data_IF_457614458031
#
_entry.id   IF_457614458031
#
_cell.length_a   1.000
_cell.length_b   1.000
_cell.length_c   1.000
_cell.angle_alpha   90.00
_cell.angle_beta   90.00
_cell.angle_gamma   90.00
#
_symmetry.space_group_name_H-M   'P 1'
#
loop_
_entity.id
_entity.type
_entity.pdbx_description
1 polymer ?
#
# COMPACT_ATOMS: atom_id res chain seq x y z
N UNK A 1 -11.40 1.48 13.27
CA UNK A 1 -10.59 1.04 12.05
C UNK A 1 -10.73 -0.27 11.71
N UNK A 2 -10.97 -1.44 10.79
CA UNK A 2 -11.23 -2.34 11.03
C UNK A 2 -10.11 -3.01 10.59
N UNK A 3 -9.32 -4.44 11.20
CA UNK A 3 -8.45 -4.87 10.85
C UNK A 3 -8.33 -5.28 9.48
N UNK A 4 -7.26 -4.57 9.07
CA UNK A 4 -6.86 -4.61 7.75
C UNK A 4 -5.48 -5.61 7.49
N UNK A 5 -5.80 -7.19 7.04
CA UNK A 5 -4.37 -7.71 7.42
C UNK A 5 -4.28 -8.03 6.21
N UNK A 6 -4.29 -7.60 5.11
CA UNK A 6 -3.36 -6.61 3.67
C UNK A 6 -2.23 -6.44 3.95
N UNK A 7 -1.20 -6.86 3.35
CA UNK A 7 -0.08 -6.49 3.33
C UNK A 7 0.54 -5.83 1.94
N UNK A 8 1.73 -5.13 1.98
CA UNK A 8 1.98 -4.56 0.42
C UNK A 8 3.54 -4.66 0.49
N UNK A 9 4.21 -4.71 -0.67
CA UNK A 9 5.27 -4.47 -1.02
C UNK A 9 6.05 -3.40 -1.65
N UNK A 10 7.15 -2.76 -0.09
CA UNK A 10 7.52 -1.62 -0.82
C UNK A 10 8.45 -1.76 -1.49
N UNK A 11 8.79 -1.13 -3.30
CA UNK A 11 10.18 -1.20 -3.56
C UNK A 11 11.48 -1.13 -2.59
N UNK A 12 12.78 -1.82 -3.26
CA UNK A 12 13.88 -0.56 -2.75
C UNK A 12 13.39 0.82 -3.05
N UNK A 13 13.21 1.71 -3.50
CA UNK A 13 13.40 2.68 -4.12
C UNK A 13 12.10 3.44 -3.42
N UNK A 14 11.27 2.82 -2.73
CA UNK A 14 10.25 3.60 -2.27
C UNK A 14 10.75 3.30 -0.41
N UNK A 15 11.70 2.48 -0.03
CA UNK A 15 11.88 2.70 0.99
C UNK A 15 13.69 3.85 1.31
N UNK A 16 13.95 4.08 0.51
CA UNK A 16 14.84 5.06 0.11
C UNK A 16 14.44 6.18 0.41
N UNK A 17 13.11 6.58 -0.22
CA UNK A 17 12.11 8.04 0.04
C UNK A 17 11.66 8.02 1.54
N UNK A 18 11.38 6.97 1.88
CA UNK A 18 11.29 6.57 3.18
C UNK A 18 12.36 7.47 4.23
N UNK A 19 13.52 6.88 3.85
CA UNK A 19 14.92 7.15 4.49
C UNK A 19 14.89 8.47 4.26
N UNK A 20 14.83 9.52 3.01
CA UNK A 20 15.31 10.20 2.45
C UNK A 20 14.25 11.64 3.68
N UNK A 21 13.15 11.04 3.76
CA UNK A 21 12.15 12.17 4.25
C UNK A 21 11.87 11.55 5.76
N UNK A 22 13.04 10.62 6.52
CA UNK A 22 13.53 10.78 7.90
C UNK A 22 12.10 9.57 8.71
N UNK A 23 11.02 9.04 7.28
CA UNK A 23 10.62 7.97 8.21
C UNK A 23 10.80 6.62 8.06
N UNK A 24 11.64 6.26 7.81
CA UNK A 24 12.08 4.77 7.64
C UNK A 24 12.27 4.19 8.87
N UNK A 25 12.78 4.74 9.87
CA UNK A 25 12.80 4.12 11.40
C UNK A 25 12.03 3.90 11.74
N UNK A 26 10.36 4.66 11.64
CA UNK A 26 9.57 3.78 12.35
C UNK A 26 8.92 2.84 11.28
N UNK A 27 8.92 2.83 9.86
CA UNK A 27 8.48 1.69 9.29
C UNK A 27 9.66 0.46 9.57
N UNK A 28 10.76 0.39 9.96
CA UNK A 28 11.42 -0.76 9.57
C UNK A 28 11.42 -1.35 10.46
N UNK A 29 11.10 -1.43 11.86
CA UNK A 29 10.83 -2.57 12.96
C UNK A 29 9.15 -3.24 12.49
N UNK A 30 8.37 -2.55 11.44
CA UNK A 30 7.13 -3.52 11.02
C UNK A 30 7.67 -4.19 9.88
N UNK A 31 8.32 -4.09 9.22
CA UNK A 31 9.09 -4.77 8.10
C UNK A 31 9.74 -5.53 7.56
N UNK A 32 9.27 -6.86 6.75
CA UNK A 32 10.11 -7.70 6.70
C UNK A 32 10.71 -8.22 4.52
N UNK A 33 12.18 -8.18 5.50
CA UNK A 33 12.72 -8.31 3.80
C UNK A 33 12.39 -9.07 2.27
N UNK A 34 12.12 -9.00 1.26
CA UNK A 34 12.50 -9.38 0.58
C UNK A 34 13.53 -9.56 -0.61
N UNK A 35 14.90 -10.21 0.30
CA UNK A 35 16.01 -10.53 -0.77
C UNK A 35 15.87 -11.54 -1.44
N UNK A 36 14.95 -12.13 -2.08
CA UNK A 36 15.06 -12.96 -3.20
C UNK A 36 13.66 -13.17 -3.69
N UNK A 37 13.01 -13.16 -5.37
CA UNK A 37 11.67 -13.27 -5.90
C UNK A 37 12.32 -14.53 -6.91
N UNK A 38 11.14 -15.38 -6.67
CA UNK A 38 10.86 -16.73 -7.53
C UNK A 38 9.74 -16.25 -8.46
N UNK A 39 9.63 -16.17 -9.96
CA UNK A 39 8.79 -16.52 -10.46
C UNK A 39 8.81 -17.53 -11.72
N UNK A 40 7.46 -18.77 -11.44
CA UNK A 40 7.19 -19.40 -12.39
C UNK A 40 5.94 -19.26 -12.78
N UNK A 41 5.94 -20.22 -14.30
CA UNK A 41 4.67 -20.40 -14.79
C UNK A 41 4.51 -22.05 -14.80
N UNK A 42 2.89 -22.20 -13.98
CA UNK A 42 2.06 -23.61 -14.22
C UNK A 42 2.06 -24.02 -15.90
N UNK A 43 2.93 -25.33 -15.37
CA UNK A 43 2.96 -26.05 -16.82
C UNK A 43 3.53 -25.85 -17.78
N UNK A 44 4.67 -24.46 -17.64
CA UNK A 44 5.58 -24.23 -18.66
C UNK A 44 6.83 -24.41 -17.86
N UNK A 45 7.89 -24.86 -18.46
CA UNK A 45 9.68 -25.00 -18.15
C UNK A 45 10.00 -23.73 -18.57
N UNK A 46 10.09 -23.04 -17.22
CA UNK A 46 10.75 -21.80 -17.17
C UNK A 46 10.59 -21.05 -15.55
N UNK A 47 11.83 -20.48 -15.17
CA UNK A 47 11.86 -19.95 -14.14
C UNK A 47 12.38 -18.46 -13.93
N UNK A 48 12.13 -17.74 -13.29
CA UNK A 48 12.87 -16.48 -13.35
C UNK A 48 13.33 -16.20 -11.78
N UNK A 49 14.43 -16.21 -11.34
CA UNK A 49 15.06 -15.41 -10.21
C UNK A 49 15.51 -14.01 -9.59
N UNK A 50 15.69 -13.74 -8.90
CA UNK A 50 16.12 -12.49 -8.50
C UNK A 50 16.82 -12.52 -6.82
N UNK A 51 18.17 -12.08 -7.38
CA UNK A 51 18.51 -12.02 -6.30
C UNK A 51 18.99 -10.62 -5.13
N UNK A 52 18.86 -10.31 -4.25
CA UNK A 52 19.24 -8.94 -3.79
C UNK A 52 20.81 -8.69 -3.89
N UNK A 53 21.34 -9.75 -3.74
CA UNK A 53 22.76 -9.77 -3.96
C UNK A 53 23.57 -9.82 -4.86
N UNK A 54 22.83 -10.12 -5.83
CA UNK A 54 23.37 -9.81 -7.64
C UNK A 54 23.34 -8.51 -8.07
N UNK A 55 22.32 -7.44 -6.93
CA UNK A 55 21.86 -5.87 -7.46
C UNK A 55 23.02 -5.11 -6.67
N UNK A 56 23.83 -5.84 -5.29
CA UNK A 56 24.65 -5.03 -4.11
C UNK A 56 23.77 -4.59 -3.51
N UNK A 57 22.49 -5.11 -3.31
CA UNK A 57 21.20 -4.24 -2.52
C UNK A 57 21.36 -5.42 -1.20
N UNK A 58 20.94 -4.25 -0.19
CA UNK A 58 20.39 -5.34 1.10
C UNK A 58 18.97 -6.30 0.56
N UNK A 59 18.25 -5.64 0.12
CA UNK A 59 16.71 -6.34 -0.06
C UNK A 59 16.14 -5.62 -1.43
N UNK A 60 15.43 -6.53 -2.53
CA UNK A 60 14.89 -5.92 -3.40
C UNK A 60 13.27 -5.15 -3.17
N UNK A 61 13.15 -5.58 -2.24
CA UNK A 61 12.14 -4.51 -1.28
C UNK A 61 11.65 -4.77 0.30
N UNK A 62 10.86 -4.49 0.64
CA UNK A 62 9.99 -4.72 2.16
C UNK A 62 8.81 -5.04 1.98
N UNK A 63 8.25 -5.92 2.80
CA UNK A 63 7.01 -6.19 3.11
C UNK A 63 6.39 -5.61 4.41
N UNK A 64 5.13 -4.75 4.45
CA UNK A 64 4.62 -4.33 5.33
C UNK A 64 3.19 -4.61 5.74
N UNK A 65 2.79 -4.76 6.95
CA UNK A 65 1.14 -4.61 7.01
C UNK A 65 0.30 -3.50 6.72
N UNK A 66 -0.64 -3.31 6.08
CA UNK A 66 -0.96 -1.87 6.02
C UNK A 66 -1.53 -1.13 7.51
N UNK A 67 -2.51 -2.54 8.25
CA UNK A 67 -2.46 -2.12 9.40
C UNK A 67 -1.07 -1.28 10.18
N UNK A 68 0.03 -2.00 10.43
CA UNK A 68 1.12 -1.88 11.13
C UNK A 68 1.38 -0.31 10.11
N UNK A 69 1.56 -0.10 8.64
CA UNK A 69 1.77 0.90 8.22
C UNK A 69 0.86 2.00 8.52
N UNK A 70 -0.15 1.98 8.75
CA UNK A 70 -1.79 2.78 9.19
C UNK A 70 -1.31 3.55 10.21
N UNK A 71 -0.86 2.77 11.54
CA UNK A 71 -0.43 2.95 12.64
C UNK A 71 0.81 4.10 12.98
N UNK A 72 2.01 3.77 12.14
CA UNK A 72 3.51 4.23 12.26
C UNK A 72 3.09 5.80 11.19
N UNK A 73 2.29 5.63 10.45
CA UNK A 73 2.34 7.38 10.34
C UNK A 73 1.35 7.98 11.11
N UNK A 74 0.10 7.56 11.37
CA UNK A 74 -0.78 7.93 12.30
C UNK A 74 0.17 9.24 13.71
N UNK A 75 1.28 7.84 14.13
CA UNK A 75 1.96 8.39 15.16
C UNK A 75 3.65 9.44 14.73
N UNK A 76 3.15 9.23 13.39
CA UNK A 76 4.29 10.36 12.84
C UNK A 76 3.47 11.53 13.05
N UNK A 77 2.28 11.88 12.35
CA UNK A 77 1.41 12.92 12.28
C UNK A 77 1.07 13.07 13.47
N UNK A 78 1.02 12.33 14.56
CA UNK A 78 0.15 13.01 15.78
C UNK A 78 1.79 13.31 16.63
N UNK A 79 3.24 13.72 16.29
CA UNK A 79 4.44 13.94 16.84
C UNK A 79 4.65 15.36 16.18
N UNK A 80 4.16 15.02 14.77
CA UNK A 80 4.16 17.03 14.23
C UNK A 80 3.24 18.03 14.58
N UNK A 81 3.49 19.66 15.21
CA UNK A 81 2.78 20.04 15.68
C UNK A 81 1.83 20.96 14.99
N UNK A 82 2.25 20.76 13.57
CA UNK A 82 1.69 21.52 12.67
C UNK A 82 1.10 20.73 11.69
N UNK A 83 0.43 19.80 12.18
CA UNK A 83 -0.85 18.56 10.94
C UNK A 83 -1.51 18.60 12.56
N UNK A 84 -3.32 19.07 11.84
CA UNK A 84 -4.31 18.78 12.46
C UNK A 84 -4.61 17.58 11.87
N UNK A 85 -5.00 16.92 12.43
CA UNK A 85 -5.90 15.47 11.91
C UNK A 85 -7.56 15.68 12.27
N UNK A 86 -8.20 15.63 11.47
CA UNK A 86 -9.74 15.86 11.65
C UNK A 86 -10.38 14.12 11.58
N UNK A 87 -10.56 13.24 12.43
CA UNK A 87 -11.03 12.26 12.35
C UNK A 87 -11.94 11.74 13.51
N UNK A 88 -13.18 11.39 13.52
CA UNK A 88 -13.81 11.01 11.49
C UNK A 88 -14.07 12.48 11.58
N UNK A 89 -13.81 12.78 10.01
CA UNK A 89 -14.31 13.56 9.15
C UNK A 89 -14.95 13.57 7.76
N UNK A 90 -15.98 14.30 7.23
CA UNK A 90 -16.44 13.59 5.53
C UNK A 90 -16.89 15.48 5.08
N UNK A 91 -16.23 15.74 4.05
CA UNK A 91 -15.97 16.55 3.17
C UNK A 91 -17.15 16.48 2.67
N UNK A 92 -18.16 17.20 2.30
CA UNK A 92 -19.63 17.75 2.14
C UNK A 92 -19.47 19.03 1.06
N UNK A 93 -19.14 20.27 0.72
CA UNK A 93 -18.82 21.07 -0.20
C UNK A 93 -17.52 21.63 -0.40
N UNK A 94 -17.46 21.84 -1.60
CA UNK A 94 -16.14 22.30 -1.66
C UNK A 94 -16.29 23.54 -2.46
N UNK A 95 -16.10 24.71 -2.03
CA UNK A 95 -16.45 26.43 -2.92
C UNK A 95 -15.17 27.01 -3.15
N UNK A 96 -14.60 26.79 -4.19
CA UNK A 96 -13.35 27.55 -4.94
C UNK A 96 -13.45 29.02 -4.60
N UNK A 97 -12.30 29.77 -4.35
CA UNK A 97 -11.95 31.00 -4.18
C UNK A 97 -11.04 31.52 -5.29
N UNK A 98 -10.86 33.15 -5.25
CA UNK A 98 -9.98 33.60 -5.80
C UNK A 98 -8.81 32.69 -5.73
N UNK A 99 -8.05 32.76 -4.64
CA UNK A 99 -6.99 32.13 -4.01
C UNK A 99 -7.08 31.04 -3.01
N UNK A 100 -7.30 29.44 -2.96
CA UNK A 100 -7.83 29.12 -2.66
C UNK A 100 -8.83 28.28 -2.84
N UNK A 101 -9.34 27.54 -1.38
CA UNK A 101 -11.24 26.94 -1.72
C UNK A 101 -10.99 27.10 0.12
N UNK A 102 -12.88 27.20 -0.12
CA UNK A 102 -13.67 26.43 1.00
C UNK A 102 -14.15 25.62 1.57
N UNK A 103 -13.49 24.92 2.18
CA UNK A 103 -14.17 23.24 2.46
C UNK A 103 -15.00 23.43 3.37
N UNK A 104 -16.72 22.62 3.16
CA UNK A 104 -17.80 22.44 4.66
C UNK A 104 -17.22 20.82 4.71
N UNK A 105 -17.23 20.76 6.18
CA UNK A 105 -17.66 19.33 6.30
C UNK A 105 -18.99 19.19 6.46
N UNK A 106 -19.61 17.55 6.94
CA UNK A 106 -20.99 17.21 7.36
C UNK A 106 -21.45 17.45 8.60
N UNK A 107 -20.66 17.87 9.16
CA UNK A 107 -20.94 18.76 10.46
C UNK A 107 -21.39 20.13 10.74
N UNK A 108 -20.88 20.72 9.55
CA UNK A 108 -21.17 22.05 9.53
C UNK A 108 -19.73 23.30 9.34
N UNK A 109 -18.50 22.34 9.77
CA UNK A 109 -17.31 22.85 10.35
C UNK A 109 -16.73 23.16 8.80
N UNK A 110 -16.13 24.63 8.52
CA UNK A 110 -15.56 25.58 7.47
C UNK A 110 -14.40 25.93 7.98
N UNK A 111 -13.57 25.22 6.58
CA UNK A 111 -11.85 25.34 6.51
C UNK A 111 -11.63 26.54 5.55
N UNK A 112 -10.71 27.14 5.42
CA UNK A 112 -9.87 27.85 4.38
C UNK A 112 -8.69 27.25 3.87
N UNK A 113 -8.64 27.22 2.99
CA UNK A 113 -6.67 26.74 2.22
C UNK A 113 -6.70 27.01 1.07
N UNK A 114 -4.99 27.52 0.72
CA UNK A 114 -4.79 27.89 -0.48
C UNK A 114 -4.37 26.53 -1.24
N UNK A 115 -4.45 25.29 -0.67
CA UNK A 115 -3.92 24.08 -1.93
C UNK A 115 -4.65 23.15 -1.02
N UNK A 116 -5.51 22.17 -1.58
CA UNK A 116 -6.08 21.11 -1.49
C UNK A 116 -5.60 19.87 -2.18
N UNK A 117 -5.44 19.01 -1.45
CA UNK A 117 -5.06 17.60 -2.45
C UNK A 117 -5.71 16.47 -1.68
N UNK A 118 -5.93 16.04 -2.76
CA UNK A 118 -6.84 14.55 -3.12
C UNK A 118 -6.59 13.41 -2.93
N UNK A 119 -6.31 13.11 -1.75
CA UNK A 119 -6.01 11.71 -1.46
C UNK A 119 -7.07 10.73 -0.94
N UNK A 120 -8.30 10.93 -1.11
CA UNK A 120 -9.91 10.38 -0.91
C UNK A 120 -9.81 9.18 -1.58
N UNK A 121 -9.16 8.30 -2.38
CA UNK A 121 -8.90 7.08 -3.08
C UNK A 121 -10.01 6.62 -3.92
N UNK A 122 -10.00 5.49 -4.76
CA UNK A 122 -10.90 5.22 -5.86
C UNK A 122 -12.03 5.63 -6.11
N UNK A 123 -13.11 5.93 -5.21
CA UNK A 123 -13.97 7.22 -5.23
C UNK A 123 -14.19 8.78 -4.84
N UNK A 124 -12.92 9.23 -4.91
CA UNK A 124 -12.56 10.58 -4.71
C UNK A 124 -14.10 11.40 -5.05
N UNK A 125 -14.03 12.25 -3.89
CA UNK A 125 -15.19 12.94 -3.76
C UNK A 125 -14.85 14.07 -4.29
N UNK A 126 -13.33 14.34 -3.64
CA UNK A 126 -13.23 15.57 -4.73
C UNK A 126 -12.78 15.84 -5.99
N UNK A 127 -12.77 14.67 -7.06
CA UNK A 127 -12.45 13.96 -7.94
C UNK A 127 -14.01 14.71 -8.76
N UNK A 128 -14.70 13.81 -8.48
CA UNK A 128 -16.34 13.91 -8.85
C UNK A 128 -16.78 15.24 -8.40
N UNK A 129 -16.41 16.18 -7.52
CA UNK A 129 -16.93 16.88 -7.34
C UNK A 129 -16.51 18.46 -8.62
N UNK A 130 -15.03 18.66 -9.04
CA UNK A 130 -14.70 18.82 -10.21
C UNK A 130 -14.98 18.30 -11.72
N UNK A 131 -15.71 17.39 -11.07
CA UNK A 131 -15.62 16.63 -12.61
C UNK A 131 -14.11 15.69 -13.24
N UNK A 132 -13.68 15.81 -12.91
CA UNK A 132 -12.59 15.11 -13.53
C UNK A 132 -12.50 13.64 -14.10
N UNK A 133 -12.23 13.79 -15.51
CA UNK A 133 -12.39 11.98 -16.22
C UNK A 133 -11.63 11.34 -15.34
N UNK A 134 -12.10 9.92 -15.42
CA UNK A 134 -11.31 8.67 -15.38
C UNK A 134 -11.93 7.83 -15.98
N UNK A 135 -10.95 7.14 -16.72
CA UNK A 135 -11.07 6.10 -17.43
C UNK A 135 -10.99 4.61 -16.15
N UNK A 136 -12.21 3.49 -16.45
CA UNK A 136 -11.94 2.33 -15.86
C UNK A 136 -11.65 1.54 -17.06
N UNK A 137 -10.92 0.16 -15.88
CA UNK A 137 -11.05 -0.95 -17.28
C UNK A 137 -11.24 -2.06 -15.48
N UNK A 138 -11.98 -2.85 -16.04
CA UNK A 138 -12.64 -4.14 -15.27
C UNK A 138 -12.21 -5.21 -15.96
N UNK A 139 -10.65 -5.60 -14.47
CA UNK A 139 -10.27 -7.13 -15.43
C UNK A 139 -11.35 -8.55 -15.28
N UNK A 140 -12.22 -7.91 -14.51
CA UNK A 140 -13.26 -9.46 -14.19
C UNK A 140 -12.58 -10.43 -12.99
N UNK A 141 -11.53 -9.89 -12.50
CA UNK A 141 -10.68 -10.63 -11.20
C UNK A 141 -11.39 -10.00 -10.15
N UNK A 142 -11.24 -11.09 -8.92
CA UNK A 142 -11.38 -10.39 -7.53
C UNK A 142 -10.05 -11.52 -7.19
N UNK A 143 -9.32 -10.52 -5.99
CA UNK A 143 -8.33 -11.08 -5.04
C UNK A 143 -8.67 -11.68 -4.30
N UNK A 144 -8.54 -12.65 -3.76
CA UNK A 144 -8.15 -13.44 -2.27
C UNK A 144 -7.34 -13.12 -1.81
N UNK A 145 -7.17 -12.88 -0.71
CA UNK A 145 -6.04 -12.30 -0.10
C UNK A 145 -5.85 -12.90 1.47
N UNK A 146 -4.59 -13.72 2.05
CA UNK A 146 -4.70 -14.08 3.31
C UNK A 146 -3.46 -14.36 3.95
N UNK A 147 -3.15 -14.10 5.36
CA UNK A 147 -1.96 -14.58 5.93
C UNK A 147 -1.92 -16.05 5.85
N UNK A 148 -0.84 -16.56 5.76
CA UNK A 148 -0.63 -17.80 6.15
C UNK A 148 0.97 -18.65 6.87
N UNK A 149 0.33 -19.86 7.38
CA UNK A 149 1.73 -20.18 8.04
C UNK A 149 2.35 -21.35 6.59
N UNK A 150 3.24 -21.51 6.32
CA UNK A 150 3.58 -22.27 5.63
C UNK A 150 4.82 -23.32 6.25
N UNK A 151 4.57 -24.40 5.74
CA UNK A 151 5.68 -25.80 6.39
C UNK A 151 7.13 -25.00 6.23
N UNK A 152 7.39 -24.66 5.51
CA UNK A 152 9.04 -23.77 5.58
C UNK A 152 8.73 -22.38 5.98
N UNK A 153 9.94 -21.93 6.70
CA UNK A 153 9.92 -20.18 6.31
C UNK A 153 10.62 -19.75 5.17
N UNK A 154 9.68 -18.97 4.86
CA UNK A 154 10.18 -18.01 3.44
C UNK A 154 11.33 -17.35 3.55
N UNK A 155 11.94 -16.96 4.41
CA UNK A 155 13.42 -16.38 4.93
C UNK A 155 13.50 -15.34 3.92
N UNK A 156 12.96 -14.91 3.62
CA UNK A 156 12.47 -13.33 3.16
C UNK A 156 12.45 -13.56 1.16
N UNK A 157 11.87 -14.75 1.03
CA UNK A 157 12.11 -15.08 -0.64
C UNK A 157 10.52 -14.79 -0.83
N UNK A 158 10.38 -14.46 -1.82
CA UNK A 158 9.13 -14.11 -2.53
C UNK A 158 8.64 -14.87 -3.41
N UNK A 159 7.35 -15.73 -3.70
CA UNK A 159 6.94 -16.30 -5.07
C UNK A 159 6.07 -15.75 -5.95
N UNK A 160 5.94 -15.72 -7.00
CA UNK A 160 5.24 -15.39 -7.94
C UNK A 160 5.06 -16.42 -8.74
N UNK A 161 3.64 -17.18 -9.03
CA UNK A 161 3.32 -18.13 -9.65
C UNK A 161 1.56 -17.93 -10.67
N UNK A 162 1.98 -17.95 -12.25
CA UNK A 162 1.16 -17.97 -12.97
C UNK A 162 0.48 -18.68 -12.94
N UNK A 163 -0.71 -18.69 -13.03
CA UNK A 163 -1.28 -19.95 -13.01
C UNK A 163 -2.65 -20.10 -14.38
N UNK A 164 -3.05 -21.15 -14.48
CA UNK A 164 -4.52 -20.94 -15.58
C UNK A 164 -5.75 -20.30 -14.84
N UNK A 165 -5.97 -20.23 -13.58
CA UNK A 165 -7.15 -19.75 -12.72
C UNK A 165 -6.27 -17.82 -12.23
N UNK A 166 -5.44 -17.46 -12.83
CA UNK A 166 -4.70 -15.89 -12.45
C UNK A 166 -2.88 -16.36 -11.70
N UNK A 167 -2.77 -15.23 -10.83
CA UNK A 167 -1.50 -15.06 -10.73
C UNK A 167 -1.64 -15.49 -9.04
N UNK A 168 -0.66 -16.44 -8.40
CA UNK A 168 -0.56 -16.07 -7.13
C UNK A 168 0.85 -15.95 -6.46
N UNK A 169 0.61 -15.27 -5.65
CA UNK A 169 1.89 -14.41 -4.70
C UNK A 169 2.06 -14.82 -3.43
N UNK A 170 2.89 -15.34 -2.76
CA UNK A 170 3.64 -14.96 -1.72
C UNK A 170 4.60 -14.53 -1.37
N UNK A 171 4.40 -13.30 -0.27
CA UNK A 171 5.36 -12.86 0.50
C UNK A 171 5.91 -12.56 1.68
N UNK A 172 6.76 -12.45 1.78
CA UNK A 172 7.37 -13.35 2.75
C UNK A 172 6.73 -12.22 4.23
N UNK A 173 6.51 -12.88 5.17
CA UNK A 173 6.28 -11.74 6.56
C UNK A 173 6.94 -11.80 7.78
N UNK A 174 7.07 -11.43 9.07
CA UNK A 174 7.39 -11.76 10.03
C UNK A 174 7.40 -12.67 10.53
N UNK A 175 7.70 -13.78 11.89
CA UNK A 175 7.27 -14.40 12.19
C UNK A 175 7.00 -16.08 11.56
N UNK A 176 7.60 -16.07 10.57
CA UNK A 176 7.69 -17.19 9.16
C UNK A 176 6.17 -17.31 8.55
N UNK A 177 5.49 -15.84 8.71
CA UNK A 177 4.22 -15.94 7.86
C UNK A 177 4.68 -15.50 6.40
N UNK A 178 3.42 -15.79 5.64
CA UNK A 178 3.52 -15.39 4.22
C UNK A 178 2.30 -14.54 3.60
N UNK A 179 2.07 -13.39 2.83
CA UNK A 179 0.81 -12.58 2.55
C UNK A 179 0.57 -13.54 1.40
N UNK A 180 -0.88 -14.26 1.04
CA UNK A 180 -1.25 -15.11 0.13
C UNK A 180 -2.16 -13.92 -0.88
N UNK A 181 -1.81 -13.75 -2.01
CA UNK A 181 -2.66 -12.79 -2.24
C UNK A 181 -3.06 -14.14 -4.39
N UNK A 182 -4.05 -14.08 -4.48
CA UNK A 182 -4.63 -14.76 -5.79
C UNK A 182 -5.36 -14.15 -6.17
N UNK A 183 -5.05 -14.13 -7.29
CA UNK A 183 -5.66 -13.33 -8.60
C UNK A 183 -7.05 -13.94 -9.30
N UNK A 184 -7.97 -14.81 -8.82
CA UNK A 184 -9.58 -15.55 -9.74
C UNK A 184 -10.17 -14.52 -10.44
N UNK A 185 -10.68 -15.45 -11.65
CA UNK A 185 -11.40 -15.23 -11.98
C UNK A 185 -12.61 -14.78 -11.70
N UNK A 186 -14.04 -13.68 -11.82
CA UNK A 186 -15.29 -13.58 -11.18
C UNK A 186 -16.26 -14.55 -11.85
#
# INVERSE_FOLDING_TARGET
PGFDARAIALSAGTCEALVRHGLWPRFAPHCSPITQIHVSDRGHFGQASLSAAEYGLPALGQVIELSAAGITLQQGMAACPNIHMLCPAQLSTIEPLEEGVTLTLAGGERYQTRLLVAADGGHSFVRQHFKLPVSRHDYEQSAIIATVKTAEDPAGRAFERFTDGGPLALLPMQDGLSSLVWSVPR
#
